data_IF_182823855397
#
_entry.id   IF_182823855397
#
_cell.length_a   1.000
_cell.length_b   1.000
_cell.length_c   1.000
_cell.angle_alpha   90.00
_cell.angle_beta   90.00
_cell.angle_gamma   90.00
#
_symmetry.space_group_name_H-M   'P 1'
#
loop_
_entity.id
_entity.type
_entity.pdbx_description
1 polymer ?
#
# COMPACT_ATOMS: atom_id res chain seq x y z
N UNK A 1 -7.58 -24.23 12.37
CA UNK A 1 -7.01 -23.25 13.47
C UNK A 1 -6.87 -22.07 13.25
N UNK A 2 -7.40 -21.51 14.38
CA UNK A 2 -8.11 -19.88 14.56
C UNK A 2 -7.09 -18.98 14.66
N UNK A 3 -6.71 -18.76 13.64
CA UNK A 3 -5.86 -17.29 13.48
C UNK A 3 -6.41 -15.64 13.97
N UNK A 4 -6.73 -15.59 15.11
CA UNK A 4 -7.23 -15.25 16.21
C UNK A 4 -6.19 -13.66 16.22
N UNK A 5 -5.70 -13.42 15.14
CA UNK A 5 -4.76 -11.75 15.48
C UNK A 5 -5.51 -10.70 14.99
N UNK A 6 -6.34 -11.05 14.01
CA UNK A 6 -7.32 -9.86 13.55
C UNK A 6 -8.51 -10.40 13.39
N UNK A 7 -9.81 -9.11 13.71
CA UNK A 7 -11.28 -9.69 13.98
C UNK A 7 -12.01 -9.61 11.98
N UNK A 8 -12.34 -10.89 11.88
CA UNK A 8 -13.01 -10.62 10.30
C UNK A 8 -12.99 -9.02 9.70
N UNK A 9 -13.58 -8.16 10.88
CA UNK A 9 -13.67 -6.83 9.91
C UNK A 9 -12.35 -5.86 10.30
N UNK A 10 -11.05 -6.27 10.78
CA UNK A 10 -10.11 -5.61 10.48
C UNK A 10 -9.17 -6.17 9.45
N UNK A 11 -9.65 -7.53 8.92
CA UNK A 11 -8.75 -7.79 7.66
C UNK A 11 -9.18 -7.20 6.64
N UNK A 12 -10.59 -7.00 6.54
CA UNK A 12 -11.14 -6.40 5.36
C UNK A 12 -10.81 -5.01 5.15
N UNK A 13 -10.81 -3.79 6.11
CA UNK A 13 -10.07 -2.49 6.50
C UNK A 13 -9.00 -2.62 5.87
N UNK A 14 -7.69 -3.69 6.37
CA UNK A 14 -6.42 -3.49 6.31
C UNK A 14 -6.59 -4.01 4.74
N UNK A 15 -6.88 -4.92 4.20
CA UNK A 15 -7.07 -4.91 2.42
C UNK A 15 -7.54 -3.74 1.89
N UNK A 16 -8.48 -2.89 2.08
CA UNK A 16 -8.83 -1.88 1.26
C UNK A 16 -8.04 -0.57 1.33
N UNK A 17 -7.43 -0.16 2.94
CA UNK A 17 -6.42 0.42 3.11
C UNK A 17 -4.99 0.39 2.15
N UNK A 18 -4.94 -1.06 1.95
CA UNK A 18 -3.73 -1.62 1.15
C UNK A 18 -3.69 -1.26 0.13
N UNK A 19 -5.28 -1.86 -0.56
CA UNK A 19 -5.68 -1.12 -1.99
C UNK A 19 -4.98 -0.12 -2.28
N UNK A 20 -6.21 0.82 -1.40
CA UNK A 20 -6.04 2.72 -1.93
C UNK A 20 -4.34 2.80 -1.84
N UNK A 21 -3.88 2.73 -0.67
CA UNK A 21 -2.51 2.65 -0.45
C UNK A 21 -1.54 2.71 -1.26
N UNK A 22 -2.02 1.53 -2.16
CA UNK A 22 -0.78 1.23 -3.43
C UNK A 22 -0.86 2.12 -4.42
N UNK A 23 -2.37 2.29 -4.80
CA UNK A 23 -2.49 2.95 -5.83
C UNK A 23 -2.02 4.54 -5.84
N UNK A 24 -2.58 5.19 -4.36
CA UNK A 24 -1.91 6.68 -4.32
C UNK A 24 -0.24 6.65 -3.87
N UNK A 25 0.24 5.46 -3.74
CA UNK A 25 1.59 5.97 -3.73
C UNK A 25 2.59 5.51 -5.25
N UNK A 26 1.69 5.06 -5.81
CA UNK A 26 2.17 4.46 -7.26
C UNK A 26 1.74 5.55 -8.23
N UNK A 27 0.86 6.39 -8.04
CA UNK A 27 0.35 7.78 -8.74
C UNK A 27 1.25 8.90 -8.56
N UNK A 28 1.78 8.75 -6.87
CA UNK A 28 2.93 9.99 -6.57
C UNK A 28 4.13 9.86 -7.07
N UNK A 29 4.22 8.32 -6.55
CA UNK A 29 6.29 7.65 -7.45
C UNK A 29 5.74 7.71 -8.92
N UNK A 30 5.06 7.79 -10.02
CA UNK A 30 5.23 8.03 -10.98
C UNK A 30 5.15 9.46 -11.44
N UNK A 31 4.50 10.48 -10.22
CA UNK A 31 4.71 11.86 -10.98
C UNK A 31 5.70 12.52 -10.50
N UNK A 32 6.26 11.82 -9.48
CA UNK A 32 7.63 12.74 -8.46
C UNK A 32 8.85 11.95 -9.70
N UNK A 33 8.88 11.12 -10.23
CA UNK A 33 9.46 10.39 -11.81
C UNK A 33 9.37 11.68 -12.61
N UNK A 34 8.22 11.63 -13.10
CA UNK A 34 8.02 12.64 -14.33
C UNK A 34 8.94 13.94 -14.08
N UNK A 35 9.10 14.66 -12.82
CA UNK A 35 9.67 16.18 -12.41
C UNK A 35 8.58 17.24 -12.48
N UNK A 36 7.38 16.91 -12.39
CA UNK A 36 6.68 18.18 -12.65
C UNK A 36 6.54 19.11 -11.74
N UNK A 37 6.82 19.95 -12.63
CA UNK A 37 6.91 21.45 -12.10
C UNK A 37 6.23 21.78 -10.67
N UNK A 38 4.60 21.74 -10.37
CA UNK A 38 4.05 21.68 -9.65
C UNK A 38 4.05 21.20 -8.45
N UNK A 39 5.04 19.54 -8.19
CA UNK A 39 5.42 19.30 -6.93
C UNK A 39 7.03 19.64 -6.53
N UNK A 40 7.51 20.59 -7.57
CA UNK A 40 9.07 20.90 -7.19
C UNK A 40 9.68 22.00 -7.62
N UNK A 41 8.46 23.10 -7.38
CA UNK A 41 8.92 24.54 -7.45
C UNK A 41 8.45 25.11 -6.04
N UNK A 42 8.39 24.37 -5.18
CA UNK A 42 7.64 24.72 -3.53
C UNK A 42 9.14 25.46 -2.88
N UNK A 43 9.33 26.30 -2.23
CA UNK A 43 9.97 26.97 -1.52
C UNK A 43 10.50 25.96 -0.38
N UNK A 44 9.81 24.50 -0.49
CA UNK A 44 9.85 23.62 0.49
C UNK A 44 10.27 22.16 -0.39
N UNK A 45 10.65 21.88 -1.60
CA UNK A 45 10.49 21.31 -2.21
C UNK A 45 11.59 19.78 -1.86
N UNK A 46 11.57 18.90 -2.23
CA UNK A 46 12.42 17.91 -1.89
C UNK A 46 13.45 18.31 -2.75
N UNK A 47 14.98 18.48 -2.44
CA UNK A 47 16.17 18.66 -3.13
C UNK A 47 16.69 17.66 -4.35
N UNK A 48 15.80 16.45 -4.27
CA UNK A 48 15.88 15.05 -5.15
C UNK A 48 14.61 14.19 -4.83
N UNK A 49 13.71 14.91 -6.20
CA UNK A 49 12.38 14.28 -6.27
C UNK A 49 12.56 12.99 -6.31
N UNK A 50 13.66 12.28 -7.17
CA UNK A 50 14.24 10.59 -7.00
C UNK A 50 14.04 10.07 -6.09
N UNK A 51 14.47 10.21 -5.06
CA UNK A 51 14.51 9.94 -4.21
C UNK A 51 13.49 9.58 -2.86
N UNK A 52 12.58 10.65 -3.52
CA UNK A 52 11.10 11.04 -2.79
C UNK A 52 10.34 9.73 -3.68
N UNK A 53 10.09 9.75 -4.97
CA UNK A 53 9.61 8.63 -5.46
C UNK A 53 10.31 7.22 -5.21
N UNK A 54 11.31 6.69 -5.25
CA UNK A 54 12.10 5.24 -4.75
C UNK A 54 11.35 5.42 -3.33
N UNK A 55 11.36 5.97 -2.34
CA UNK A 55 10.49 6.37 -1.27
C UNK A 55 9.12 5.76 -1.28
N UNK A 56 8.42 6.56 -2.02
CA UNK A 56 6.61 5.70 -2.38
C UNK A 56 6.92 4.55 -3.13
N UNK A 57 7.63 4.23 -4.38
CA UNK A 57 7.81 2.97 -4.43
C UNK A 57 8.17 1.50 -3.14
N UNK A 58 9.39 1.89 -2.36
CA UNK A 58 9.67 0.72 -1.54
C UNK A 58 8.47 0.61 -0.64
N UNK A 59 7.60 1.85 -0.01
CA UNK A 59 5.82 2.18 0.81
C UNK A 59 4.83 1.44 -0.04
N UNK A 60 4.89 1.56 -1.26
CA UNK A 60 3.87 0.61 -1.96
C UNK A 60 4.12 -0.72 -2.07
N UNK A 61 5.33 -1.27 -2.24
CA UNK A 61 5.71 -3.00 -1.76
C UNK A 61 5.04 -3.14 -0.55
N UNK A 62 5.62 -2.50 0.62
CA UNK A 62 5.30 -3.02 1.90
C UNK A 62 3.86 -2.50 2.46
N UNK A 63 2.94 -2.02 1.42
CA UNK A 63 1.24 -1.81 1.21
C UNK A 63 0.83 -3.14 0.68
N UNK A 64 1.78 -3.83 -0.61
CA UNK A 64 1.43 -4.87 -1.30
C UNK A 64 1.67 -5.95 -0.62
N UNK A 65 2.87 -6.53 0.29
CA UNK A 65 3.29 -7.22 1.22
C UNK A 65 2.06 -7.50 2.44
N UNK A 66 0.87 -6.65 3.07
CA UNK A 66 0.18 -6.22 3.82
C UNK A 66 -0.92 -6.96 3.01
N UNK A 67 -0.85 -6.48 1.62
CA UNK A 67 -2.50 -6.90 0.88
C UNK A 67 -2.23 -8.45 0.95
N UNK A 68 -0.87 -9.14 0.21
CA UNK A 68 -0.94 -10.56 -0.13
C UNK A 68 -1.32 -10.90 1.31
N UNK A 69 -0.75 -10.80 2.80
CA UNK A 69 -0.82 -11.41 3.86
C UNK A 69 -2.69 -11.62 4.00
N UNK A 70 -3.48 -10.01 4.07
CA UNK A 70 -4.81 -10.12 4.57
C UNK A 70 -5.53 -11.17 3.50
N UNK A 71 -5.21 -11.07 1.99
CA UNK A 71 -5.98 -11.95 1.21
C UNK A 71 -5.98 -13.28 1.55
N UNK A 72 -4.34 -13.68 2.16
CA UNK A 72 -3.66 -15.01 2.39
C UNK A 72 -4.84 -15.38 3.62
N UNK A 73 -5.02 -14.89 4.55
CA UNK A 73 -5.68 -15.00 5.72
C UNK A 73 -7.18 -15.26 5.63
N UNK A 74 -7.88 -13.99 4.53
CA UNK A 74 -9.17 -14.49 4.07
C UNK A 74 -9.33 -15.71 3.32
N UNK A 75 -8.52 -15.55 2.21
CA UNK A 75 -8.53 -17.41 1.63
C UNK A 75 -8.74 -18.63 2.34
N UNK A 76 -7.98 -18.81 3.53
CA UNK A 76 -7.61 -19.42 4.54
C UNK A 76 -9.28 -19.61 5.25
N UNK A 77 -9.57 -18.18 5.53
CA UNK A 77 -10.55 -18.31 6.57
C UNK A 77 -11.81 -19.02 5.74
N UNK A 78 -12.20 -18.16 4.31
CA UNK A 78 -13.11 -19.13 3.95
C UNK A 78 -13.20 -20.62 3.69
N UNK A 79 -12.11 -21.21 3.02
CA UNK A 79 -11.58 -22.00 3.09
C UNK A 79 -11.96 -23.31 4.32
N UNK A 80 -11.85 -22.85 5.38
CA UNK A 80 -11.76 -23.49 6.76
C UNK A 80 -13.39 -23.08 7.29
N UNK A 81 -14.35 -22.46 6.40
CA UNK A 81 -15.69 -22.40 6.62
C UNK A 81 -16.67 -23.19 6.52
N UNK A 82 -15.59 -23.69 4.55
CA UNK A 82 -16.58 -24.56 3.40
C UNK A 82 -16.23 -26.09 4.11
N UNK A 83 -15.74 -26.11 4.90
CA UNK A 83 -15.89 -27.77 5.80
C UNK A 83 -16.76 -28.26 6.88
#
# INVERSE_FOLDING_TARGET
MKLAFCPPACAICCSILSVIGIIFLVVLGALFKIEVHELTEGDKAPKDPQAVALGCFVAAGIYAAFLALSLCQTWLHKKQHRD
#
